data_IF_768914585984
#
_entry.id   IF_768914585984
#
_cell.length_a   1.000
_cell.length_b   1.000
_cell.length_c   1.000
_cell.angle_alpha   90.00
_cell.angle_beta   90.00
_cell.angle_gamma   90.00
#
_symmetry.space_group_name_H-M   'P 1'
#
loop_
_entity.id
_entity.type
_entity.pdbx_description
1 polymer ?
#
# COMPACT_ATOMS: atom_id res chain seq x y z
N UNK A 1 8.69 -17.31 -13.20
CA UNK A 1 7.78 -17.21 -12.44
C UNK A 1 8.29 -16.15 -12.38
N UNK A 2 7.41 -15.04 -12.22
CA UNK A 2 7.20 -13.10 -11.50
C UNK A 2 7.17 -13.91 -10.00
N UNK A 3 7.56 -12.72 -9.18
CA UNK A 3 7.74 -12.94 -8.06
C UNK A 3 6.46 -11.71 -7.59
N UNK A 4 6.14 -12.11 -6.35
CA UNK A 4 5.11 -11.07 -5.87
C UNK A 4 5.92 -10.29 -4.70
N UNK A 5 5.22 -8.62 -4.73
CA UNK A 5 5.68 -7.95 -4.03
C UNK A 5 4.60 -7.62 -2.98
N UNK A 6 5.09 -6.89 -2.18
CA UNK A 6 4.16 -6.14 -1.16
C UNK A 6 4.61 -4.53 -1.41
N UNK A 7 3.43 -4.23 -2.42
CA UNK A 7 3.73 -3.17 -2.88
C UNK A 7 2.99 -1.83 -2.48
N UNK A 8 3.89 -1.07 -1.87
CA UNK A 8 2.64 0.45 -1.25
C UNK A 8 2.22 1.47 -1.92
N UNK A 9 0.71 1.55 -1.02
CA UNK A 9 0.26 2.53 -1.82
C UNK A 9 0.29 4.10 -1.40
N UNK A 10 0.59 4.76 -2.16
CA UNK A 10 1.35 5.71 -1.47
C UNK A 10 0.22 7.02 -1.48
N UNK A 11 -0.72 6.82 -2.30
CA UNK A 11 -1.67 8.05 -2.29
C UNK A 11 -2.72 7.70 -0.94
N UNK A 12 -3.08 8.79 -0.33
CA UNK A 12 -3.43 9.04 0.93
C UNK A 12 -3.21 8.39 2.18
N UNK A 13 -1.72 7.83 2.07
CA UNK A 13 -1.60 7.92 3.40
C UNK A 13 -0.66 8.60 4.58
N UNK A 14 -0.64 9.99 4.03
CA UNK A 14 0.04 10.90 4.72
C UNK A 14 1.53 11.05 5.05
N UNK A 15 2.54 9.86 4.24
CA UNK A 15 3.62 9.99 4.41
C UNK A 15 4.14 11.04 3.20
N UNK A 16 5.08 11.79 3.73
CA UNK A 16 5.99 12.83 3.40
C UNK A 16 7.21 12.15 2.09
N UNK A 17 7.62 12.62 1.42
CA UNK A 17 8.81 12.22 0.13
C UNK A 17 9.49 11.83 0.95
N UNK A 18 10.13 10.99 0.43
CA UNK A 18 11.43 9.92 1.11
C UNK A 18 10.42 9.06 2.11
N UNK A 19 9.33 9.15 2.53
CA UNK A 19 8.90 8.56 4.16
C UNK A 19 8.10 7.22 3.13
N UNK A 20 8.45 6.19 3.69
CA UNK A 20 7.83 4.94 3.58
C UNK A 20 6.41 5.24 4.04
N UNK A 21 5.63 4.91 3.22
CA UNK A 21 3.83 4.32 4.22
C UNK A 21 4.11 3.41 5.31
N UNK A 22 3.10 3.30 5.99
CA UNK A 22 2.73 2.17 6.75
C UNK A 22 2.95 0.78 6.44
N UNK A 23 2.93 -0.45 7.17
CA UNK A 23 3.09 -1.39 6.00
C UNK A 23 1.89 -2.11 5.79
N UNK A 24 0.92 -1.81 6.86
CA UNK A 24 -0.67 -1.87 6.06
C UNK A 24 -1.57 -1.08 4.94
N UNK A 25 -0.69 -0.40 4.45
CA UNK A 25 -1.13 0.50 3.06
C UNK A 25 -0.05 -0.31 1.96
N UNK A 26 -0.51 -1.58 2.09
CA UNK A 26 0.25 -2.33 0.92
C UNK A 26 -0.61 -3.22 0.04
N UNK A 27 -0.32 -3.89 -0.94
CA UNK A 27 -1.36 -4.97 -1.64
C UNK A 27 0.03 -5.60 -2.34
N UNK A 28 -0.55 -6.49 -2.95
CA UNK A 28 0.34 -7.91 -3.80
C UNK A 28 0.40 -7.28 -5.48
N UNK A 29 1.58 -6.93 -5.91
CA UNK A 29 2.24 -6.44 -7.34
C UNK A 29 2.83 -7.42 -7.89
N UNK A 30 3.01 -7.84 -8.96
CA UNK A 30 3.83 -8.97 -9.63
C UNK A 30 5.12 -7.99 -9.61
N UNK A 31 6.62 -8.37 -9.90
CA UNK A 31 7.55 -7.35 -9.55
C UNK A 31 7.56 -6.62 -10.92
N UNK A 32 7.09 -6.98 -11.84
CA UNK A 32 7.15 -6.44 -12.86
C UNK A 32 5.83 -5.14 -13.47
N UNK A 33 4.67 -5.57 -12.41
CA UNK A 33 3.75 -4.23 -12.18
C UNK A 33 4.61 -3.04 -11.16
N UNK A 34 5.00 -3.83 -10.18
CA UNK A 34 5.18 -2.97 -9.26
C UNK A 34 6.60 -1.70 -9.55
N UNK A 35 7.72 -2.74 -9.93
CA UNK A 35 9.25 -2.02 -10.25
C UNK A 35 9.79 -2.11 -11.42
N UNK A 36 8.89 -3.03 -12.62
CA UNK A 36 9.89 -3.45 -13.78
C UNK A 36 9.92 -2.26 -14.56
N UNK A 37 10.38 -2.81 -15.92
CA UNK A 37 11.19 -1.80 -16.70
C UNK A 37 9.96 -1.15 -17.57
N UNK A 38 8.90 -1.59 -17.34
CA UNK A 38 7.87 -1.16 -18.08
C UNK A 38 7.17 0.48 -17.99
N UNK A 39 6.79 1.12 -18.26
CA UNK A 39 5.82 2.60 -18.45
C UNK A 39 4.83 1.89 -17.81
N UNK A 40 4.22 0.98 -17.72
CA UNK A 40 2.94 1.06 -17.01
C UNK A 40 3.25 0.37 -15.46
N UNK A 41 4.17 0.15 -15.08
CA UNK A 41 4.80 -0.46 -14.04
C UNK A 41 4.51 1.30 -12.72
N UNK A 42 3.53 0.66 -11.79
CA UNK A 42 3.72 1.13 -10.68
C UNK A 42 4.75 2.42 -10.23
N UNK A 43 6.21 2.56 -10.22
CA UNK A 43 6.93 3.46 -9.79
C UNK A 43 7.72 3.89 -11.54
N UNK A 44 7.06 3.84 -12.46
CA UNK A 44 7.50 3.79 -13.75
C UNK A 44 5.69 5.29 -13.94
N UNK A 45 5.15 4.80 -14.15
CA UNK A 45 3.76 5.30 -13.92
C UNK A 45 2.79 6.38 -13.06
N UNK A 46 3.60 6.01 -11.83
CA UNK A 46 2.99 6.95 -10.78
C UNK A 46 1.40 6.87 -10.43
N UNK A 47 1.29 6.83 -8.69
CA UNK A 47 0.64 6.43 -8.07
C UNK A 47 -1.00 6.39 -9.19
N UNK A 48 -1.36 8.01 -8.78
CA UNK A 48 -2.59 8.20 -9.51
C UNK A 48 -3.52 8.15 -10.83
N UNK A 49 -2.09 7.43 -11.80
CA UNK A 49 -2.64 7.23 -12.80
C UNK A 49 -2.66 5.49 -12.74
N UNK A 50 -1.40 4.81 -12.29
CA UNK A 50 -1.58 3.20 -11.94
C UNK A 50 -2.57 2.80 -11.31
N UNK A 51 -3.09 3.43 -10.16
CA UNK A 51 -4.41 3.10 -9.61
C UNK A 51 -5.83 3.68 -9.99
N UNK A 52 -5.92 4.28 -11.47
CA UNK A 52 -7.09 4.93 -12.13
C UNK A 52 -7.80 3.76 -12.53
N UNK A 53 -9.44 3.55 -11.91
CA UNK A 53 -10.24 2.95 -12.18
C UNK A 53 -10.06 1.39 -11.32
N UNK A 54 -8.88 1.40 -10.60
CA UNK A 54 -8.92 0.75 -9.41
C UNK A 54 -9.44 0.74 -7.65
N UNK A 55 -10.30 0.40 -7.04
CA UNK A 55 -10.16 1.04 -5.50
C UNK A 55 -9.37 -0.16 -4.63
N UNK A 56 -8.14 1.30 -4.40
CA UNK A 56 -7.09 0.44 -3.85
C UNK A 56 -7.18 0.85 -2.31
N UNK A 57 -8.41 1.56 -2.19
CA UNK A 57 -8.66 1.13 -0.29
C UNK A 57 -9.03 0.03 -0.14
N UNK A 58 -10.12 -0.35 -0.99
CA UNK A 58 -10.55 -1.55 -0.69
C UNK A 58 -9.66 -3.31 -0.67
N UNK A 59 -8.88 -2.93 -1.56
CA UNK A 59 -7.82 -3.68 -1.68
C UNK A 59 -6.87 -4.10 -0.53
N UNK A 60 -6.15 -2.70 -0.41
CA UNK A 60 -5.81 -2.46 1.65
C UNK A 60 -7.16 -3.27 2.41
N UNK A 61 -8.07 -2.84 2.68
CA UNK A 61 -8.43 -3.35 3.54
C UNK A 61 -9.10 -5.23 3.46
N UNK A 62 -8.53 -5.47 1.90
CA UNK A 62 -8.89 -6.72 2.06
C UNK A 62 -7.69 -7.65 2.49
N UNK A 63 -6.66 -7.14 2.43
CA UNK A 63 -4.89 -7.24 2.85
C UNK A 63 -5.13 -7.45 4.43
N UNK A 64 -5.62 -6.56 4.86
CA UNK A 64 -5.19 -5.97 6.26
C UNK A 64 -6.24 -7.55 6.97
N UNK A 65 -7.94 -7.71 6.26
CA UNK A 65 -8.47 -8.47 7.04
C UNK A 65 -7.70 -9.46 6.94
N UNK A 66 -6.90 -10.20 6.00
CA UNK A 66 -6.25 -11.31 5.99
C UNK A 66 -5.21 -11.59 6.10
N UNK A 67 -4.53 -10.49 6.69
CA UNK A 67 -3.34 -10.25 7.39
C UNK A 67 -3.56 -11.50 9.13
N UNK A 68 -2.67 -12.35 9.50
CA UNK A 68 -2.19 -12.77 10.65
C UNK A 68 -1.41 -11.62 11.41
N UNK A 69 -1.52 -10.39 10.97
CA UNK A 69 -1.45 -9.08 12.01
C UNK A 69 -2.57 -8.34 12.44
N UNK A 70 -3.26 -8.78 11.43
CA UNK A 70 -4.37 -7.95 11.74
C UNK A 70 -5.01 -7.01 12.82
N UNK A 71 -4.59 -7.70 14.01
CA UNK A 71 -5.32 -7.43 15.12
C UNK A 71 -4.10 -5.69 15.49
N UNK A 72 -3.05 -6.38 15.63
CA UNK A 72 -2.09 -5.36 15.57
C UNK A 72 -1.77 -4.09 14.64
N UNK A 73 -2.16 -4.13 13.62
CA UNK A 73 -2.34 -3.00 12.18
C UNK A 73 -3.50 -2.33 12.62
N UNK A 74 -5.06 -3.14 13.35
CA UNK A 74 -6.41 -2.48 13.74
C UNK A 74 -5.88 -1.54 14.86
N UNK A 75 -5.58 -2.08 15.96
CA UNK A 75 -4.63 -1.46 17.17
C UNK A 75 -4.13 0.56 16.30
N UNK A 76 -3.28 -0.01 15.63
CA UNK A 76 -2.17 1.05 15.30
C UNK A 76 -2.93 1.97 14.55
N UNK A 77 -3.89 1.73 13.79
CA UNK A 77 -4.59 2.10 13.33
C UNK A 77 -5.71 3.24 14.51
N UNK A 78 -6.33 2.64 15.30
CA UNK A 78 -6.60 3.37 16.06
C UNK A 78 -6.30 4.40 17.24
N UNK A 79 -5.37 3.61 17.21
CA UNK A 79 -4.33 4.77 18.21
C UNK A 79 -4.02 6.19 17.02
N UNK A 80 -3.12 5.91 16.12
CA UNK A 80 -3.21 6.69 15.17
C UNK A 80 -4.38 7.97 14.97
N UNK A 81 -5.50 7.11 14.93
CA UNK A 81 -6.64 7.97 14.57
C UNK A 81 -6.90 8.73 16.01
N UNK A 82 -7.08 8.14 17.01
CA UNK A 82 -7.23 8.83 17.96
C UNK A 82 -5.96 10.13 18.65
N UNK A 83 -5.13 10.09 17.70
CA UNK A 83 -3.53 11.13 17.82
C UNK A 83 -2.98 10.52 19.33
N UNK A 84 -2.97 9.30 19.75
CA UNK A 84 -2.17 8.63 20.90
C UNK A 84 -0.76 7.95 20.11
N UNK A 85 -0.83 7.92 19.49
CA UNK A 85 0.73 7.54 18.33
C UNK A 85 1.90 8.78 18.83
N UNK A 86 3.05 8.97 19.90
CA UNK A 86 4.04 9.74 20.04
C UNK A 86 4.60 9.49 18.70
#
# INVERSE_FOLDING_TARGET
>A
MKSVEAAHVRIGSGAGMGQKPDDWRTVSLCSACHRGPRADAQHAMGERSFWAGIDYERLIAEFIQASPLRREILAAQADRALGVAA
#
